data_IF_137337630648
#
_entry.id   IF_137337630648
#
_cell.length_a   1.000
_cell.length_b   1.000
_cell.length_c   1.000
_cell.angle_alpha   90.00
_cell.angle_beta   90.00
_cell.angle_gamma   90.00
#
_symmetry.space_group_name_H-M   'P 1'
#
loop_
_entity.id
_entity.type
_entity.pdbx_description
1 polymer ?
#
# COMPACT_ATOMS: atom_id res chain seq x y z
N UNK A 1 -9.01 -60.28 54.96
CA UNK A 1 -7.75 -59.20 53.93
C UNK A 1 -8.05 -59.41 52.38
N UNK A 2 -9.30 -60.18 51.80
CA UNK A 2 -9.38 -60.10 50.43
C UNK A 2 -10.05 -59.29 49.76
N UNK A 3 -10.76 -58.07 50.50
CA UNK A 3 -11.76 -57.10 49.94
C UNK A 3 -10.68 -56.08 49.61
N UNK A 4 -10.08 -55.73 49.87
CA UNK A 4 -8.89 -54.47 49.48
C UNK A 4 -8.49 -54.54 47.93
N UNK A 5 -7.93 -55.92 47.72
CA UNK A 5 -7.37 -56.26 46.17
C UNK A 5 -8.15 -56.26 45.52
N UNK A 6 -9.62 -56.38 45.97
CA UNK A 6 -10.34 -56.33 44.35
C UNK A 6 -11.22 -55.00 43.91
N UNK A 7 -10.36 -54.27 45.17
CA UNK A 7 -11.23 -52.89 45.07
C UNK A 7 -10.09 -51.84 44.46
N UNK A 8 -8.77 -52.53 44.96
CA UNK A 8 -8.13 -51.93 43.96
C UNK A 8 -7.88 -51.92 42.71
N UNK A 9 -7.44 -53.73 41.96
CA UNK A 9 -8.03 -53.65 40.65
C UNK A 9 -8.97 -53.50 40.07
N UNK A 10 -9.88 -53.63 40.33
CA UNK A 10 -11.32 -52.65 39.71
C UNK A 10 -10.74 -51.09 39.47
N UNK A 11 -10.51 -50.17 40.22
CA UNK A 11 -9.77 -48.85 40.17
C UNK A 11 -8.92 -48.89 38.99
N UNK A 12 -7.76 -49.86 39.09
CA UNK A 12 -7.08 -49.70 38.14
C UNK A 12 -7.57 -50.08 36.62
N UNK A 13 -8.33 -50.97 36.66
CA UNK A 13 -8.49 -51.55 35.40
C UNK A 13 -9.73 -50.18 34.78
N UNK A 14 -10.03 -49.84 35.75
CA UNK A 14 -11.46 -48.49 35.42
C UNK A 14 -10.53 -46.94 34.99
N UNK A 15 -9.40 -46.85 35.53
CA UNK A 15 -8.77 -45.77 35.33
C UNK A 15 -7.39 -46.65 33.83
N UNK A 16 -7.63 -47.18 33.85
CA UNK A 16 -6.80 -47.91 32.04
C UNK A 16 -7.97 -47.70 31.06
N UNK A 17 -9.14 -48.32 30.97
CA UNK A 17 -9.79 -47.95 30.40
C UNK A 17 -10.14 -46.41 30.07
N UNK A 18 -10.46 -45.76 31.29
CA UNK A 18 -10.89 -44.24 31.15
C UNK A 18 -9.55 -43.32 29.97
N UNK A 19 -8.17 -43.87 30.07
CA UNK A 19 -7.30 -43.37 29.31
C UNK A 19 -7.47 -43.77 27.90
N UNK A 20 -7.21 -44.66 27.35
CA UNK A 20 -7.13 -45.63 26.31
C UNK A 20 -8.70 -45.05 25.41
N UNK A 21 -9.25 -44.72 26.20
CA UNK A 21 -10.77 -44.33 25.29
C UNK A 21 -10.11 -42.92 25.32
N UNK A 22 -9.39 -42.09 25.78
CA UNK A 22 -9.37 -40.57 25.99
C UNK A 22 -8.39 -40.29 24.45
N UNK A 23 -7.08 -41.30 24.61
CA UNK A 23 -6.53 -41.42 24.19
C UNK A 23 -6.49 -41.97 22.71
N UNK A 24 -7.20 -42.36 21.99
CA UNK A 24 -8.46 -42.30 20.64
C UNK A 24 -9.00 -41.73 20.48
N UNK A 25 -9.61 -40.60 21.61
CA UNK A 25 -10.59 -39.47 20.95
C UNK A 25 -9.88 -37.99 20.76
N UNK A 26 -8.10 -38.21 21.20
CA UNK A 26 -7.13 -36.75 21.20
C UNK A 26 -6.71 -37.53 19.21
N UNK A 27 -6.33 -38.85 19.33
CA UNK A 27 -5.63 -39.71 18.29
C UNK A 27 -6.57 -38.99 16.96
N UNK A 28 -8.19 -39.12 17.48
CA UNK A 28 -9.39 -38.80 16.08
C UNK A 28 -9.19 -37.48 15.93
N UNK A 29 -9.21 -36.49 16.76
CA UNK A 29 -8.97 -35.13 16.70
C UNK A 29 -7.82 -34.33 15.66
N UNK A 30 -6.57 -34.91 16.63
CA UNK A 30 -5.54 -34.69 15.83
C UNK A 30 -5.25 -35.06 14.36
N UNK A 31 -5.66 -36.23 13.95
CA UNK A 31 -6.17 -36.64 12.53
C UNK A 31 -7.02 -35.52 11.62
N UNK A 32 -7.90 -35.36 12.50
CA UNK A 32 -8.96 -33.93 11.91
C UNK A 32 -8.28 -33.18 11.40
N UNK A 33 -7.88 -31.96 12.81
CA UNK A 33 -6.98 -30.87 12.29
C UNK A 33 -5.77 -31.22 11.16
N UNK A 34 -5.17 -32.69 11.50
CA UNK A 34 -4.43 -32.80 10.43
C UNK A 34 -4.78 -32.35 8.48
N UNK A 35 -5.89 -33.38 8.61
CA UNK A 35 -6.54 -33.76 7.29
C UNK A 35 -7.18 -31.77 6.90
N UNK A 36 -7.84 -30.72 7.87
CA UNK A 36 -8.00 -29.77 7.66
C UNK A 36 -7.00 -28.74 7.58
N UNK A 37 -5.91 -28.64 8.24
CA UNK A 37 -5.02 -28.08 7.81
C UNK A 37 -4.16 -28.07 6.85
N UNK A 38 -4.33 -29.49 5.87
CA UNK A 38 -3.84 -29.82 4.86
C UNK A 38 -4.36 -29.19 3.48
N UNK A 39 -6.54 -29.35 3.80
CA UNK A 39 -7.02 -28.86 3.14
C UNK A 39 -6.91 -27.46 2.92
N UNK A 40 -6.89 -26.66 3.61
CA UNK A 40 -6.57 -25.10 3.77
C UNK A 40 -5.43 -25.01 2.91
N UNK A 41 -4.29 -25.75 3.30
CA UNK A 41 -2.73 -25.21 2.27
C UNK A 41 -2.96 -25.90 1.32
N UNK A 42 -3.43 -26.61 0.77
CA UNK A 42 -3.91 -27.29 -0.66
C UNK A 42 -4.56 -26.11 -1.03
N UNK A 43 -5.99 -25.61 -0.76
CA UNK A 43 -6.80 -24.33 -1.46
C UNK A 43 -6.17 -23.55 -1.51
N UNK A 44 -5.01 -22.28 -0.64
CA UNK A 44 -4.39 -21.41 -0.43
C UNK A 44 -3.40 -21.34 -1.64
N UNK A 45 -2.88 -22.49 -2.12
CA UNK A 45 -1.63 -22.87 -2.90
C UNK A 45 -2.53 -22.26 -4.13
N UNK A 46 -3.82 -23.06 -4.36
CA UNK A 46 -4.37 -23.11 -5.63
C UNK A 46 -5.00 -22.31 -5.96
N UNK A 47 -5.58 -21.12 -4.74
CA UNK A 47 -6.16 -19.57 -5.02
C UNK A 47 -4.96 -18.71 -4.84
N UNK A 48 -3.44 -18.89 -5.25
CA UNK A 48 -2.78 -17.82 -5.28
C UNK A 48 -2.23 -17.03 -6.70
N UNK A 49 -2.91 -17.19 -8.10
CA UNK A 49 -2.65 -16.83 -9.13
C UNK A 49 -3.71 -17.09 -10.02
N UNK A 50 -4.44 -15.93 -9.85
CA UNK A 50 -4.67 -14.40 -9.71
C UNK A 50 -5.41 -15.22 -7.83
N UNK A 51 -5.08 -13.91 -7.12
CA UNK A 51 -4.92 -14.22 -5.99
C UNK A 51 -6.61 -14.23 -5.48
N UNK A 52 -7.05 -14.82 -4.85
CA UNK A 52 -8.26 -16.00 -4.04
C UNK A 52 -8.74 -16.33 -3.04
N UNK A 53 -7.34 -16.25 -2.16
CA UNK A 53 -7.23 -17.00 -0.66
C UNK A 53 -8.56 -17.14 0.00
N UNK A 54 -9.03 -15.50 0.44
CA UNK A 54 -9.53 -15.28 1.40
C UNK A 54 -11.21 -15.65 0.59
N UNK A 55 -11.93 -15.59 -0.45
CA UNK A 55 -13.16 -15.52 -0.85
C UNK A 55 -13.07 -17.10 -1.28
N UNK A 56 -12.15 -17.52 -1.62
CA UNK A 56 -11.80 -19.31 -2.05
C UNK A 56 -11.59 -20.15 -1.15
N UNK A 57 -10.89 -19.36 -0.20
CA UNK A 57 -10.66 -20.50 0.82
C UNK A 57 -11.13 -20.82 2.15
N UNK A 58 -12.60 -19.75 2.48
CA UNK A 58 -13.04 -18.70 3.22
C UNK A 58 -13.94 -20.63 4.01
N UNK A 59 -14.42 -21.75 3.39
CA UNK A 59 -14.78 -22.49 4.21
C UNK A 59 -13.39 -23.38 4.52
N UNK A 60 -12.53 -24.22 3.95
CA UNK A 60 -11.54 -24.35 4.36
C UNK A 60 -10.57 -23.97 5.92
N UNK A 61 -10.37 -22.71 5.35
CA UNK A 61 -9.92 -21.79 6.83
C UNK A 61 -11.02 -21.94 7.60
N UNK A 62 -12.77 -22.21 8.22
CA UNK A 62 -13.10 -22.05 9.00
C UNK A 62 -13.03 -23.64 9.80
N UNK A 63 -13.33 -24.39 8.35
CA UNK A 63 -13.04 -25.76 9.00
C UNK A 63 -11.85 -25.58 9.96
N UNK A 64 -10.86 -25.82 9.21
CA UNK A 64 -9.64 -26.01 9.93
C UNK A 64 -9.54 -24.92 11.64
N UNK A 65 -9.89 -24.15 11.76
CA UNK A 65 -10.40 -23.18 12.81
C UNK A 65 -10.83 -23.94 13.72
N UNK A 66 -11.98 -24.59 12.99
CA UNK A 66 -12.73 -25.22 14.49
C UNK A 66 -12.47 -26.49 14.82
N UNK A 67 -12.12 -27.13 13.73
CA UNK A 67 -11.31 -28.62 14.06
C UNK A 67 -10.05 -28.31 15.37
N UNK A 68 -9.16 -26.97 15.13
CA UNK A 68 -8.27 -26.77 16.16
C UNK A 68 -8.87 -26.34 17.46
N UNK A 69 -10.11 -25.82 17.67
CA UNK A 69 -11.01 -25.25 18.85
C UNK A 69 -11.03 -26.42 19.21
N UNK A 70 -11.97 -27.57 18.74
CA UNK A 70 -11.95 -28.83 18.97
C UNK A 70 -11.04 -29.37 19.48
N UNK A 71 -10.12 -29.89 19.27
CA UNK A 71 -9.06 -30.49 19.76
C UNK A 71 -8.31 -29.41 21.27
N UNK A 72 -8.58 -28.17 20.81
CA UNK A 72 -7.56 -27.27 22.24
C UNK A 72 -8.69 -27.73 23.52
N UNK A 73 -10.51 -27.75 22.97
CA UNK A 73 -11.53 -27.70 24.17
C UNK A 73 -11.55 -29.37 24.76
N UNK A 74 -10.98 -29.67 24.07
CA UNK A 74 -10.99 -31.26 25.00
C UNK A 74 -9.66 -31.30 25.56
N UNK A 75 -10.14 -31.36 27.45
CA UNK A 75 -9.32 -31.71 28.23
C UNK A 75 -8.18 -32.45 28.39
N UNK A 76 -8.34 -33.67 28.04
CA UNK A 76 -7.03 -34.40 28.08
C UNK A 76 -6.50 -34.23 26.55
N UNK A 77 -6.65 -33.65 25.94
CA UNK A 77 -5.91 -33.61 24.45
C UNK A 77 -5.00 -31.99 24.73
N UNK A 78 -5.24 -31.26 25.64
CA UNK A 78 -4.70 -29.97 25.81
C UNK A 78 -3.47 -30.74 26.41
N UNK A 79 -3.82 -31.68 27.79
CA UNK A 79 -2.22 -32.25 28.57
C UNK A 79 -1.68 -33.18 27.64
N UNK A 80 -2.13 -33.23 26.24
CA UNK A 80 -1.46 -34.66 26.22
C UNK A 80 -0.46 -33.74 24.47
N UNK A 81 -0.79 -32.71 23.70
CA UNK A 81 -0.67 -32.20 22.68
C UNK A 81 -0.16 -30.70 22.62
N UNK A 82 -0.43 -30.23 23.63
CA UNK A 82 -0.17 -28.52 23.45
C UNK A 82 0.59 -28.19 24.88
N UNK A 83 1.69 -27.53 24.58
CA UNK A 83 2.77 -27.35 24.99
C UNK A 83 3.90 -28.42 26.39
N UNK A 84 3.84 -29.52 25.47
CA UNK A 84 4.62 -30.34 25.76
C UNK A 84 5.79 -30.34 25.16
N UNK A 85 6.30 -29.71 24.31
CA UNK A 85 7.44 -29.79 23.49
C UNK A 85 7.85 -28.21 23.46
N UNK A 86 9.45 -27.91 23.10
CA UNK A 86 9.45 -26.42 23.29
C UNK A 86 8.90 -25.75 21.89
N UNK A 87 8.63 -27.05 20.93
CA UNK A 87 8.42 -26.03 19.13
C UNK A 87 6.53 -25.99 19.24
N UNK A 88 5.90 -26.56 20.23
CA UNK A 88 4.59 -27.04 20.40
C UNK A 88 3.53 -26.48 18.92
N UNK A 89 4.13 -27.74 17.98
CA UNK A 89 4.11 -27.91 16.54
C UNK A 89 2.47 -27.61 16.23
N UNK A 90 1.26 -28.20 17.01
CA UNK A 90 -0.28 -27.98 16.91
C UNK A 90 0.05 -26.32 16.97
N UNK A 91 0.26 -25.89 18.22
CA UNK A 91 0.13 -24.33 18.09
C UNK A 91 0.62 -23.52 16.53
N UNK A 92 2.14 -23.92 17.06
CA UNK A 92 2.41 -23.20 15.94
C UNK A 92 2.04 -23.33 14.31
N UNK A 93 1.94 -24.77 14.26
CA UNK A 93 1.51 -24.70 12.51
C UNK A 93 0.23 -23.86 12.82
N UNK A 94 -1.04 -24.09 13.71
CA UNK A 94 -2.02 -22.93 13.59
C UNK A 94 -1.65 -21.75 13.60
N UNK A 95 -1.08 -21.69 14.25
CA UNK A 95 -0.56 -19.91 14.13
C UNK A 95 -0.08 -19.59 12.88
N UNK A 96 0.87 -20.24 12.23
CA UNK A 96 1.30 -20.28 11.29
C UNK A 96 -0.05 -20.02 10.17
N UNK A 97 -0.94 -20.60 9.83
CA UNK A 97 -1.66 -20.89 8.92
C UNK A 97 -3.16 -19.50 9.16
N UNK A 98 -3.21 -19.53 10.24
CA UNK A 98 -4.10 -18.22 11.00
C UNK A 98 -3.12 -17.10 10.62
N UNK A 99 -2.35 -16.95 10.38
CA UNK A 99 -1.40 -15.93 10.25
C UNK A 99 -1.26 -15.73 9.01
N UNK A 100 -1.34 -16.45 8.02
CA UNK A 100 -1.59 -16.06 6.41
C UNK A 100 -2.72 -15.31 6.12
N UNK A 101 -3.93 -16.16 6.66
CA UNK A 101 -5.38 -15.29 6.61
C UNK A 101 -5.15 -13.98 6.97
N UNK A 102 -4.71 -13.69 8.25
CA UNK A 102 -4.77 -12.70 9.09
C UNK A 102 -4.35 -11.49 8.43
N UNK A 103 -3.03 -11.74 7.91
CA UNK A 103 -1.86 -10.89 6.98
C UNK A 103 -2.71 -10.61 5.70
N UNK A 104 -3.51 -11.73 5.40
CA UNK A 104 -4.33 -11.15 3.77
C UNK A 104 -5.45 -9.93 4.04
N UNK A 105 -5.57 -9.69 5.58
CA UNK A 105 -6.67 -9.11 6.02
C UNK A 105 -7.95 -9.86 5.41
N UNK A 106 -8.11 -10.65 5.28
CA UNK A 106 -9.24 -11.79 4.77
C UNK A 106 -10.85 -11.24 6.08
N UNK A 107 -10.60 -11.17 6.79
CA UNK A 107 -11.95 -10.68 7.69
C UNK A 107 -12.73 -9.36 6.76
N UNK A 108 -11.71 -8.45 6.32
CA UNK A 108 -11.85 -7.64 5.68
C UNK A 108 -12.73 -7.78 4.25
N UNK A 109 -12.66 -8.68 3.92
CA UNK A 109 -13.44 -9.23 2.74
C UNK A 109 -14.43 -9.40 3.18
N UNK A 110 -15.57 -9.56 3.76
CA UNK A 110 -16.87 -10.47 4.03
C UNK A 110 -17.14 -8.89 4.93
N UNK A 111 -16.49 -8.27 5.46
CA UNK A 111 -16.95 -7.04 6.08
C UNK A 111 -18.07 -5.82 5.07
N UNK A 112 -19.12 -5.81 5.81
CA UNK A 112 -20.11 -5.00 4.65
C UNK A 112 -20.57 -5.74 3.22
N UNK A 113 -20.55 -6.77 3.21
CA UNK A 113 -20.57 -7.52 1.94
C UNK A 113 -19.25 -7.00 0.85
N UNK A 114 -18.47 -6.66 1.60
CA UNK A 114 -17.42 -5.64 0.53
C UNK A 114 -16.58 -6.69 -0.70
N UNK A 115 -16.40 -8.25 -0.63
CA UNK A 115 -16.18 -8.71 -1.52
C UNK A 115 -17.09 -8.34 -2.96
N UNK A 116 -18.53 -8.74 -2.65
CA UNK A 116 -19.26 -9.18 -3.19
C UNK A 116 -19.83 -7.96 -3.85
N UNK A 117 -19.43 -6.69 -3.64
CA UNK A 117 -19.72 -5.68 -3.73
C UNK A 117 -18.75 -5.16 -4.83
N UNK A 118 -17.67 -5.49 -4.22
CA UNK A 118 -15.98 -5.07 -5.22
C UNK A 118 -16.56 -6.06 -6.49
N UNK A 119 -16.65 -7.33 -6.61
CA UNK A 119 -16.94 -8.08 -7.88
C UNK A 119 -18.17 -7.77 -8.70
N UNK A 120 -19.52 -7.99 -7.98
CA UNK A 120 -20.22 -6.92 -8.74
C UNK A 120 -20.29 -5.91 -9.94
N UNK A 121 -18.98 -4.91 -8.80
CA UNK A 121 -18.61 -3.87 -10.15
C UNK A 121 -17.23 -4.27 -11.10
N UNK A 122 -16.80 -5.36 -10.57
CA UNK A 122 -14.89 -5.78 -11.50
C UNK A 122 -15.95 -6.77 -12.86
N UNK A 123 -17.19 -7.46 -12.52
CA UNK A 123 -17.79 -7.98 -13.48
C UNK A 123 -18.20 -7.07 -14.06
N UNK A 124 -18.57 -5.89 -13.79
CA UNK A 124 -19.86 -4.69 -14.61
C UNK A 124 -18.40 -3.75 -15.87
N UNK A 125 -17.27 -3.70 -15.01
CA UNK A 125 -16.46 -3.72 -15.98
C UNK A 125 -15.79 -4.12 -17.05
N UNK A 126 -15.30 -5.64 -16.52
CA UNK A 126 -14.89 -7.02 -17.45
C UNK A 126 -16.17 -6.84 -18.44
N UNK A 127 -17.21 -7.27 -18.33
CA UNK A 127 -18.21 -6.72 -19.55
C UNK A 127 -18.48 -5.96 -19.99
N UNK A 128 -18.24 -4.95 -19.63
CA UNK A 128 -17.88 -3.24 -20.63
C UNK A 128 -16.89 -3.29 -21.62
N UNK A 129 -15.88 -4.17 -20.64
CA UNK A 129 -14.45 -4.60 -21.65
C UNK A 129 -14.65 -5.14 -23.19
N UNK A 130 -15.38 -6.28 -22.70
CA UNK A 130 -15.53 -7.30 -23.67
C UNK A 130 -16.55 -6.85 -24.20
N UNK A 131 -17.38 -6.24 -24.41
CA UNK A 131 -18.70 -5.52 -25.08
C UNK A 131 -17.99 -4.63 -26.09
N UNK A 132 -16.76 -3.68 -25.59
CA UNK A 132 -16.82 -2.75 -26.31
C UNK A 132 -15.10 -2.62 -27.07
N UNK A 133 -15.09 -3.38 -27.33
CA UNK A 133 -13.59 -3.83 -28.17
C UNK A 133 -13.56 -2.52 -29.10
N UNK A 134 -11.93 -2.22 -28.58
CA UNK A 134 -11.23 -1.07 -29.83
C UNK A 134 -11.88 0.31 -29.42
N UNK A 135 -13.00 0.54 -28.48
CA UNK A 135 -13.37 1.74 -27.82
C UNK A 135 -13.85 1.77 -26.22
N UNK A 136 -12.66 1.04 -25.45
CA UNK A 136 -12.76 0.20 -24.36
C UNK A 136 -12.75 1.46 -23.40
N UNK A 137 -11.80 2.52 -23.70
CA UNK A 137 -11.43 3.35 -22.65
C UNK A 137 -12.44 4.77 -22.51
N UNK A 138 -13.23 4.88 -23.88
CA UNK A 138 -14.25 6.40 -23.99
C UNK A 138 -15.58 5.15 -23.16
N UNK A 139 -16.39 4.30 -23.43
CA UNK A 139 -16.72 3.48 -23.13
C UNK A 139 -17.17 2.56 -21.71
N UNK A 140 -15.99 2.13 -21.35
CA UNK A 140 -16.36 1.74 -20.27
C UNK A 140 -15.20 2.75 -18.82
N UNK A 141 -15.09 3.90 -19.05
CA UNK A 141 -14.48 4.96 -18.11
C UNK A 141 -15.56 5.25 -16.75
N UNK A 142 -16.10 4.83 -17.03
CA UNK A 142 -17.41 5.14 -15.67
C UNK A 142 -17.62 3.99 -15.21
N UNK A 143 -17.32 2.75 -15.74
CA UNK A 143 -17.07 1.46 -14.76
C UNK A 143 -15.88 1.45 -14.37
N UNK A 144 -15.10 1.94 -14.64
CA UNK A 144 -13.44 1.73 -14.14
C UNK A 144 -13.77 2.78 -12.90
N UNK A 145 -14.15 3.90 -12.90
CA UNK A 145 -14.33 4.92 -11.84
C UNK A 145 -15.06 4.35 -10.72
N UNK A 146 -16.12 3.85 -10.76
CA UNK A 146 -16.77 3.33 -10.14
C UNK A 146 -16.33 2.07 -9.30
N UNK A 147 -16.12 0.98 -10.06
CA UNK A 147 -14.86 0.23 -9.59
C UNK A 147 -13.81 0.70 -8.50
N UNK A 148 -12.86 1.62 -9.26
CA UNK A 148 -11.74 2.07 -8.71
C UNK A 148 -12.19 3.30 -7.62
N UNK A 149 -12.75 4.08 -7.67
CA UNK A 149 -14.01 4.64 -6.23
C UNK A 149 -14.36 3.97 -5.48
N UNK A 150 -15.07 2.89 -5.86
CA UNK A 150 -14.84 1.74 -4.75
C UNK A 150 -14.06 1.33 -3.72
N UNK A 151 -13.07 0.55 -4.42
CA UNK A 151 -11.63 0.43 -3.87
C UNK A 151 -11.08 1.54 -2.79
N UNK A 152 -11.16 2.71 -3.67
CA UNK A 152 -10.56 3.65 -2.73
C UNK A 152 -11.20 4.05 -1.62
N UNK A 153 -12.47 3.69 -1.63
CA UNK A 153 -13.08 4.22 -0.27
C UNK A 153 -13.25 3.05 0.83
N UNK A 154 -12.40 2.14 0.91
CA UNK A 154 -12.33 1.14 1.31
C UNK A 154 -10.96 1.34 1.58
N UNK A 155 -10.35 1.76 1.03
CA UNK A 155 -8.28 1.87 1.50
C UNK A 155 -8.39 3.13 2.55
N UNK A 156 -9.30 4.57 2.33
CA UNK A 156 -9.26 5.46 3.24
C UNK A 156 -9.42 4.74 5.12
N UNK A 157 -9.52 4.11 5.01
CA UNK A 157 -9.86 2.80 6.51
C UNK A 157 -8.81 2.60 7.02
N UNK A 158 -8.07 3.05 6.81
CA UNK A 158 -6.31 2.48 7.81
C UNK A 158 -5.59 1.56 6.65
N UNK A 159 -6.07 1.22 5.31
CA UNK A 159 -5.04 0.93 4.47
C UNK A 159 -5.33 -0.91 4.41
N UNK A 160 -6.00 -1.01 5.41
CA UNK A 160 -6.86 -2.73 5.43
C UNK A 160 -7.69 -3.01 4.32
N UNK A 161 -7.21 -3.24 3.47
CA UNK A 161 -8.02 -3.72 2.26
C UNK A 161 -7.80 -5.46 2.01
N UNK A 162 -9.00 -5.77 1.96
CA UNK A 162 -8.25 -7.55 1.52
C UNK A 162 -7.58 -7.97 0.45
N UNK A 163 -6.59 -8.89 1.11
CA UNK A 163 -5.68 -8.89 0.07
C UNK A 163 -6.24 -9.34 -1.88
N UNK A 164 -7.47 -10.16 -1.77
CA UNK A 164 -7.78 -10.52 -2.94
C UNK A 164 -8.23 -9.69 -4.11
N UNK A 165 -9.17 -8.47 -3.11
CA UNK A 165 -8.94 -7.17 -3.81
C UNK A 165 -8.22 -6.46 -4.37
N UNK A 166 -7.03 -6.55 -3.41
CA UNK A 166 -5.87 -5.38 -3.85
C UNK A 166 -5.45 -6.43 -5.14
N UNK A 167 -4.95 -7.29 -5.46
CA UNK A 167 -4.33 -8.10 -6.46
C UNK A 167 -5.20 -7.90 -7.51
N UNK A 168 -6.64 -8.10 -7.10
CA UNK A 168 -7.58 -7.93 -8.75
C UNK A 168 -7.69 -6.52 -9.29
N UNK A 169 -7.60 -5.28 -7.89
CA UNK A 169 -7.60 -4.00 -8.70
C UNK A 169 -6.48 -3.60 -9.28
N UNK A 170 -5.18 -4.34 -8.46
CA UNK A 170 -4.00 -4.06 -8.97
C UNK A 170 -4.15 -4.76 -10.98
N UNK A 171 -4.49 -6.06 -11.27
CA UNK A 171 -4.59 -6.47 -12.28
C UNK A 171 -5.34 -5.26 -13.05
N UNK A 172 -6.66 -5.06 -12.29
CA UNK A 172 -7.43 -4.13 -13.61
C UNK A 172 -6.83 -2.96 -13.88
N UNK A 173 -5.91 -2.33 -13.04
CA UNK A 173 -5.15 -0.95 -13.26
C UNK A 173 -4.24 -1.41 -14.59
N UNK A 174 -3.53 -2.26 -14.36
CA UNK A 174 -2.24 -2.66 -14.82
C UNK A 174 -3.42 -2.63 -16.63
N UNK A 175 -4.08 -3.97 -16.83
CA UNK A 175 -5.17 -3.83 -17.60
C UNK A 175 -5.42 -2.15 -18.58
N UNK A 176 -6.11 -1.45 -17.32
CA UNK A 176 -6.49 -0.09 -17.97
C UNK A 176 -5.55 0.87 -18.34
N UNK A 177 -4.55 0.86 -17.79
CA UNK A 177 -3.58 1.92 -17.98
C UNK A 177 -2.25 1.24 -19.00
N UNK A 178 -1.97 -0.04 -19.05
CA UNK A 178 -1.21 -0.62 -19.83
C UNK A 178 -1.16 -1.44 -21.10
N UNK A 179 -2.53 -1.99 -20.76
CA UNK A 179 -3.00 -3.25 -21.82
C UNK A 179 -3.99 -2.42 -22.85
N UNK A 180 -4.61 -1.89 -22.27
CA UNK A 180 -5.36 -0.90 -23.06
C UNK A 180 -5.12 0.69 -23.61
N UNK A 181 -4.20 0.79 -22.86
CA UNK A 181 -3.47 2.36 -23.26
C UNK A 181 -4.06 3.62 -22.41
N UNK A 182 -5.29 3.20 -21.67
CA UNK A 182 -6.16 4.51 -21.29
C UNK A 182 -5.66 5.35 -20.75
N UNK A 183 -4.95 5.18 -20.21
CA UNK A 183 -4.34 6.41 -19.08
C UNK A 183 -3.58 7.49 -19.68
N UNK A 184 -3.76 7.52 -21.10
CA UNK A 184 -3.26 8.77 -22.14
C UNK A 184 -3.47 10.25 -21.55
N UNK A 185 -2.51 10.64 -20.81
CA UNK A 185 -3.00 12.40 -20.07
C UNK A 185 -2.49 12.61 -21.32
N UNK A 186 -2.89 14.04 -22.00
CA UNK A 186 -2.87 14.41 -23.20
C UNK A 186 -2.38 15.63 -22.38
N UNK A 187 -1.13 16.23 -22.48
CA UNK A 187 -0.44 16.83 -22.16
C UNK A 187 -0.13 17.70 -23.54
N UNK A 188 -0.78 19.07 -22.95
CA UNK A 188 -0.52 20.23 -24.08
C UNK A 188 1.03 20.37 -23.99
N UNK A 189 2.00 19.46 -25.02
CA UNK A 189 3.30 19.90 -24.59
C UNK A 189 4.05 21.11 -25.51
N UNK A 190 2.93 21.94 -25.80
CA UNK A 190 3.14 23.42 -26.49
C UNK A 190 2.93 24.16 -25.37
N UNK A 191 2.12 24.20 -24.61
CA UNK A 191 2.05 24.86 -22.85
C UNK A 191 3.47 24.65 -22.45
N UNK A 192 3.44 23.34 -22.29
CA UNK A 192 4.63 23.25 -21.65
C UNK A 192 6.03 23.27 -21.84
N UNK A 193 6.06 23.27 -23.14
CA UNK A 193 7.47 24.35 -23.20
C UNK A 193 7.72 25.99 -23.38
N UNK A 194 6.40 26.19 -23.73
CA UNK A 194 6.48 27.37 -24.09
C UNK A 194 6.72 28.37 -22.46
N UNK A 195 6.17 27.97 -21.94
CA UNK A 195 6.36 28.08 -20.11
C UNK A 195 7.95 27.74 -19.65
N UNK A 196 8.20 26.98 -19.95
CA UNK A 196 9.84 26.48 -19.67
C UNK A 196 10.96 27.30 -20.28
N UNK A 197 10.14 27.66 -21.83
CA UNK A 197 11.33 28.53 -22.33
C UNK A 197 11.64 30.31 -21.95
N UNK A 198 10.04 30.71 -21.59
CA UNK A 198 10.11 31.91 -20.37
C UNK A 198 11.22 32.28 -19.44
N UNK A 199 10.54 31.15 -18.34
CA UNK A 199 11.87 30.83 -17.66
C UNK A 199 13.00 30.37 -17.84
N UNK A 200 13.52 29.56 -18.51
CA UNK A 200 14.88 29.81 -18.70
C UNK A 200 15.64 30.73 -19.53
N UNK A 201 14.69 31.44 -20.59
CA UNK A 201 15.26 33.17 -20.97
C UNK A 201 15.37 34.17 -19.90
N UNK A 202 14.41 34.14 -18.94
CA UNK A 202 13.83 35.46 -17.71
C UNK A 202 15.78 35.89 -17.43
N UNK A 203 16.40 34.75 -16.40
CA UNK A 203 17.92 34.31 -16.15
C UNK A 203 18.87 35.27 -17.13
N UNK A 204 18.64 34.81 -18.50
CA UNK A 204 19.65 35.19 -19.06
C UNK A 204 19.45 36.55 -19.57
N UNK A 205 18.23 37.49 -19.67
CA UNK A 205 18.00 38.62 -19.89
C UNK A 205 18.44 39.36 -18.83
N UNK A 206 18.11 38.70 -17.26
CA UNK A 206 18.47 39.59 -16.20
C UNK A 206 19.82 39.93 -16.07
N UNK A 207 20.72 39.00 -16.48
CA UNK A 207 22.10 38.69 -16.34
C UNK A 207 22.80 39.67 -17.43
N UNK A 208 22.57 39.31 -18.98
CA UNK A 208 22.59 40.05 -19.85
C UNK A 208 22.31 41.47 -19.78
N UNK A 209 21.21 42.37 -19.19
CA UNK A 209 21.31 43.74 -18.80
C UNK A 209 21.80 44.49 -17.40
N UNK A 210 22.02 43.16 -16.89
CA UNK A 210 22.79 43.85 -15.53
C UNK A 210 24.56 43.73 -16.06
N UNK A 211 24.37 43.31 -16.94
CA UNK A 211 26.01 42.98 -17.53
C UNK A 211 26.21 44.62 -18.48
N UNK A 212 25.07 44.72 -19.41
CA UNK A 212 25.43 45.53 -20.41
C UNK A 212 25.23 46.89 -19.39
N UNK A 213 24.28 47.43 -18.44
CA UNK A 213 24.50 48.75 -16.95
C UNK A 213 25.36 48.59 -16.63
N UNK A 214 26.45 47.50 -16.28
CA UNK A 214 27.88 47.56 -15.48
C UNK A 214 28.65 48.23 -16.37
N UNK A 215 28.51 47.59 -17.43
CA UNK A 215 29.60 47.93 -18.36
C UNK A 215 29.09 49.44 -19.00
N UNK A 216 28.14 49.72 -19.34
CA UNK A 216 27.50 51.54 -19.71
C UNK A 216 28.40 52.42 -18.38
N UNK A 217 27.79 51.96 -17.37
CA UNK A 217 27.91 52.67 -16.13
C UNK A 217 29.80 52.90 -15.56
N UNK A 218 30.63 51.43 -16.20
CA UNK A 218 32.02 51.90 -16.44
C UNK A 218 32.55 52.92 -16.96
N UNK A 219 32.21 52.73 -18.77
CA UNK A 219 32.39 53.43 -19.83
C UNK A 219 31.65 55.20 -19.69
N UNK A 220 31.07 55.33 -18.80
CA UNK A 220 30.08 56.46 -18.37
C UNK A 220 31.24 57.68 -16.76
N UNK A 221 31.65 56.62 -16.10
CA UNK A 221 32.35 56.99 -15.01
C UNK A 221 33.30 58.02 -14.75
N UNK A 222 34.53 57.99 -16.44
CA UNK A 222 35.44 59.30 -16.10
C UNK A 222 34.57 60.10 -17.36
N UNK A 223 33.42 60.21 -17.92
CA UNK A 223 32.80 61.34 -17.93
C UNK A 223 32.32 61.83 -16.69
N UNK A 224 31.51 61.57 -15.45
CA UNK A 224 30.69 61.99 -14.60
C UNK A 224 31.92 62.40 -13.96
N UNK A 225 33.24 61.91 -13.70
CA UNK A 225 34.42 62.17 -12.99
C UNK A 225 35.13 63.56 -13.72
N UNK A 226 35.20 63.90 -14.85
CA UNK A 226 35.54 64.80 -15.43
C UNK A 226 34.50 66.26 -15.25
N UNK A 227 32.77 66.14 -15.50
CA UNK A 227 32.39 66.66 -15.27
C UNK A 227 32.53 67.33 -13.77
N UNK A 228 32.43 66.65 -12.65
CA UNK A 228 32.45 66.93 -11.05
C UNK A 228 33.77 67.76 -10.99
N UNK A 229 34.88 67.07 -11.99
CA UNK A 229 36.30 67.93 -11.46
C UNK A 229 36.07 69.17 -11.78
N UNK A 230 35.35 69.78 -13.29
CA UNK A 230 35.31 70.81 -14.06
C UNK A 230 34.21 71.65 -13.05
N UNK A 231 33.14 71.31 -12.66
CA UNK A 231 32.26 71.76 -11.32
C UNK A 231 33.20 72.60 -10.66
N UNK A 232 34.08 71.47 -10.06
CA UNK A 232 34.44 71.65 -8.94
C UNK A 232 35.64 72.53 -8.94
N UNK A 233 35.99 72.59 -9.68
CA UNK A 233 37.31 74.30 -10.45
C UNK A 233 36.67 75.14 -10.91
N UNK A 234 35.41 75.34 -11.42
CA UNK A 234 34.75 76.40 -11.68
C UNK A 234 34.49 77.12 -10.63
N UNK A 235 33.84 76.18 -9.67
CA UNK A 235 34.01 76.69 -8.03
C UNK A 235 34.73 77.65 -7.15
N UNK A 236 36.08 76.60 -7.57
CA UNK A 236 37.39 77.22 -6.71
C UNK A 236 37.84 78.49 -7.70
N UNK A 237 37.68 78.55 -8.58
CA UNK A 237 37.69 80.04 -9.36
C UNK A 237 37.50 80.71 -9.25
N UNK A 238 35.60 80.86 -8.93
CA UNK A 238 34.85 82.00 -8.46
C UNK A 238 35.40 82.54 -7.22
N UNK A 239 36.06 81.69 -6.00
CA UNK A 239 36.69 82.12 -5.03
C UNK A 239 37.91 82.89 -5.70
N UNK A 240 38.72 83.29 -5.83
CA UNK A 240 39.60 83.76 -6.55
C UNK A 240 39.69 84.60 -7.41
N UNK A 241 38.23 85.18 -7.65
CA UNK A 241 38.09 86.48 -8.90
C UNK A 241 37.51 87.59 -7.55
N UNK A 242 37.28 87.30 -6.70
CA UNK A 242 36.49 88.30 -5.67
C UNK A 242 37.86 89.42 -4.84
N UNK A 243 38.88 88.46 -4.91
CA UNK A 243 39.97 89.39 -4.23
C UNK A 243 40.85 89.93 -4.95
N UNK A 244 40.90 90.51 -6.46
CA UNK A 244 41.41 91.02 -7.40
C UNK A 244 41.29 91.93 -8.31
N UNK A 245 40.45 93.36 -7.82
CA UNK A 245 40.00 94.42 -8.23
C UNK A 245 39.80 95.46 -7.69
N UNK A 246 40.29 95.66 -6.57
CA UNK A 246 39.70 96.99 -5.85
C UNK A 246 40.93 97.99 -6.07
N UNK A 247 41.66 98.37 -6.97
CA UNK A 247 42.38 99.89 -6.29
C UNK A 247 42.13 100.05 -8.10
N UNK A 248 41.81 101.44 -8.20
CA UNK A 248 42.00 103.03 -8.64
C UNK A 248 42.51 102.47 -9.95
#
# INVERSE_FOLDING_TARGET
MHCLSISAIIVYLLTDISSTAAENICQKYLRELAQKQSEFVRCSTMNSVPVSLCVGCEEPFTEMHVAYMTLREEQNCTDTFFDKDRINIVSTTQSILVGLWTKAYCDDCFTSNNSYVFDLKRTAFDDCITKNKTKECKSCLTQYLDLNGFYLSLSKNNGRVCYDMQDSMNRTREQWSKDLGCCRREFDILLFSVVSCIIGVLPILFYGTLYVLTKRQERNRPLIEDTNRNAASTSNNASNLDANLTTT
#
